data_IF_854106014438
#
_entry.id   IF_854106014438
#
_cell.length_a   1.000
_cell.length_b   1.000
_cell.length_c   1.000
_cell.angle_alpha   90.00
_cell.angle_beta   90.00
_cell.angle_gamma   90.00
#
_symmetry.space_group_name_H-M   'P 1'
#
loop_
_entity.id
_entity.type
_entity.pdbx_description
1 polymer ?
#
# COMPACT_ATOMS: atom_id res chain seq x y z
N UNK A 1 -14.48 -12.13 1.68
CA UNK A 1 -15.10 -11.72 0.95
C UNK A 1 -15.14 -10.29 0.06
N UNK A 2 -14.95 -9.10 0.19
CA UNK A 2 -14.33 -8.12 -0.47
C UNK A 2 -13.36 -8.92 -1.41
N UNK A 3 -12.13 -9.04 -1.24
CA UNK A 3 -11.22 -9.94 -1.67
C UNK A 3 -11.34 -11.13 -2.70
N UNK A 4 -12.35 -11.90 -2.54
CA UNK A 4 -13.42 -12.77 -3.23
C UNK A 4 -13.99 -12.34 -4.34
N UNK A 5 -14.78 -11.09 -4.00
CA UNK A 5 -16.02 -10.95 -4.95
C UNK A 5 -14.99 -10.04 -5.67
N UNK A 6 -14.01 -8.88 -5.67
CA UNK A 6 -13.69 -7.97 -6.22
C UNK A 6 -12.12 -8.32 -6.80
N UNK A 7 -12.04 -9.28 -7.28
CA UNK A 7 -9.89 -9.75 -7.01
C UNK A 7 -9.47 -8.22 -8.36
N UNK A 8 -10.35 -8.07 -9.27
CA UNK A 8 -9.72 -7.57 -10.53
C UNK A 8 -10.19 -5.76 -9.91
N UNK A 9 -10.19 -5.79 -8.91
CA UNK A 9 -9.56 -4.31 -7.51
C UNK A 9 -8.25 -4.83 -7.12
N UNK A 10 -7.84 -5.84 -7.16
CA UNK A 10 -6.55 -6.15 -6.39
C UNK A 10 -5.08 -6.17 -7.38
N UNK A 11 -4.49 -5.81 -7.69
CA UNK A 11 -3.36 -5.58 -8.53
C UNK A 11 -2.16 -6.51 -7.79
N UNK A 12 -1.72 -7.52 -8.80
CA UNK A 12 -0.53 -8.65 -8.36
C UNK A 12 0.66 -8.01 -7.41
N UNK A 13 1.20 -6.78 -7.84
CA UNK A 13 2.17 -6.14 -6.95
C UNK A 13 1.55 -5.70 -5.59
N UNK A 14 0.58 -5.46 -5.14
CA UNK A 14 0.15 -5.59 -3.96
C UNK A 14 -0.15 -6.82 -2.89
N UNK A 15 0.63 -7.00 -2.17
CA UNK A 15 0.50 -8.38 -1.34
C UNK A 15 0.44 -8.16 -0.05
N UNK A 16 0.01 -6.75 0.47
CA UNK A 16 -0.53 -7.25 1.95
C UNK A 16 -1.86 -8.63 1.77
N UNK A 17 -2.45 -8.41 3.38
CA UNK A 17 -4.03 -9.01 3.34
C UNK A 17 -4.25 -9.96 2.66
N UNK A 18 -3.56 -10.79 1.79
CA UNK A 18 -3.96 -11.99 0.63
C UNK A 18 -2.99 -13.00 1.60
N UNK A 19 -3.98 -14.20 1.45
CA UNK A 19 -4.06 -15.74 1.70
C UNK A 19 -2.72 -16.06 1.34
N UNK A 20 -2.16 -16.44 2.01
CA UNK A 20 -0.50 -17.40 1.71
C UNK A 20 -0.05 -15.98 1.58
N UNK A 21 0.50 -15.12 1.34
CA UNK A 21 1.54 -14.36 1.35
C UNK A 21 1.92 -13.77 2.23
N UNK A 22 2.78 -13.90 3.14
CA UNK A 22 3.64 -13.12 4.09
C UNK A 22 4.54 -12.19 3.93
N UNK A 23 5.21 -11.82 5.04
CA UNK A 23 6.33 -10.68 4.64
C UNK A 23 7.79 -11.48 4.48
N UNK A 24 7.63 -12.66 4.92
CA UNK A 24 9.23 -13.24 4.59
C UNK A 24 9.19 -14.20 2.72
N UNK A 25 7.57 -14.57 2.43
CA UNK A 25 7.62 -14.32 1.14
C UNK A 25 8.30 -13.44 0.39
N UNK A 26 7.96 -12.29 0.23
CA UNK A 26 8.16 -10.62 -0.20
C UNK A 26 8.88 -10.81 0.02
N UNK A 27 9.78 -10.80 0.67
CA UNK A 27 11.49 -10.45 1.21
C UNK A 27 11.96 -11.14 0.56
N UNK A 28 12.15 -12.21 0.21
CA UNK A 28 12.47 -13.05 -0.25
C UNK A 28 12.72 -13.03 -1.54
N UNK A 29 11.61 -12.66 -2.31
CA UNK A 29 11.25 -12.21 -3.72
C UNK A 29 12.32 -10.83 -4.02
N UNK A 30 12.39 -10.34 -2.85
CA UNK A 30 13.28 -8.87 -2.83
C UNK A 30 14.39 -8.86 -2.97
N UNK A 31 15.13 -10.16 -1.96
CA UNK A 31 15.95 -10.52 -2.16
C UNK A 31 16.66 -10.93 -3.06
N UNK A 32 15.84 -11.81 -3.89
CA UNK A 32 16.28 -12.22 -5.24
C UNK A 32 16.16 -11.29 -6.20
N UNK A 33 15.62 -10.24 -7.01
CA UNK A 33 15.21 -9.34 -7.35
C UNK A 33 16.66 -8.18 -7.43
N UNK A 34 16.85 -8.12 -5.79
CA UNK A 34 18.46 -7.38 -5.92
C UNK A 34 19.60 -7.87 -6.34
N UNK A 35 19.84 -9.63 -6.21
CA UNK A 35 20.84 -9.82 -6.75
C UNK A 35 20.85 -10.03 -8.32
N UNK A 36 19.87 -10.07 -9.57
CA UNK A 36 19.20 -9.90 -10.76
C UNK A 36 19.72 -8.19 -11.38
N UNK A 37 19.56 -7.66 -10.35
CA UNK A 37 19.89 -6.22 -10.93
C UNK A 37 21.08 -5.35 -11.34
N UNK A 38 22.48 -6.68 -10.54
CA UNK A 38 23.55 -6.27 -10.69
C UNK A 38 24.61 -5.34 -9.54
N UNK A 39 25.61 -4.86 -9.02
CA UNK A 39 26.30 -4.24 -8.33
C UNK A 39 26.31 -2.91 -8.83
N UNK A 40 26.12 -1.88 -9.82
CA UNK A 40 26.28 -0.73 -9.90
C UNK A 40 25.39 0.18 -9.82
N UNK A 41 25.66 1.33 -8.35
CA UNK A 41 25.14 2.35 -7.98
C UNK A 41 23.90 2.04 -7.66
N UNK A 42 23.05 3.17 -7.23
CA UNK A 42 21.67 2.59 -6.72
C UNK A 42 20.59 1.91 -7.28
N UNK A 43 20.22 0.80 -6.89
CA UNK A 43 19.34 -0.05 -7.75
C UNK A 43 17.46 0.32 -7.97
N UNK A 44 17.04 1.38 -6.46
CA UNK A 44 15.84 1.78 -6.26
C UNK A 44 15.43 2.35 -5.41
N UNK A 45 14.56 2.35 -4.73
CA UNK A 45 14.06 2.85 -3.34
C UNK A 45 12.82 2.37 -2.62
N UNK A 46 12.89 2.35 -1.01
CA UNK A 46 11.70 2.39 -0.86
C UNK A 46 11.12 3.45 -0.21
N UNK A 47 9.66 3.52 0.33
CA UNK A 47 9.32 4.43 0.54
C UNK A 47 7.78 4.04 1.66
N UNK A 48 6.79 4.95 2.70
CA UNK A 48 6.19 4.51 3.38
C UNK A 48 5.26 5.96 3.12
N UNK A 49 3.97 5.62 3.56
CA UNK A 49 2.93 6.77 3.03
C UNK A 49 2.69 7.54 4.77
N UNK A 50 2.38 8.53 4.42
CA UNK A 50 2.35 9.52 5.55
C UNK A 50 1.08 8.93 5.89
N UNK A 51 0.85 8.60 7.27
CA UNK A 51 -0.56 8.55 7.96
C UNK A 51 -1.78 7.73 6.99
N UNK A 52 -1.32 6.45 6.34
CA UNK A 52 -2.15 6.10 4.65
C UNK A 52 -3.61 6.06 5.34
N UNK A 53 -3.46 5.56 6.95
CA UNK A 53 -5.07 5.42 6.70
C UNK A 53 -5.70 6.27 8.00
N UNK A 54 -5.18 7.25 8.19
CA UNK A 54 -5.58 8.76 8.81
C UNK A 54 -5.93 9.78 7.03
N UNK A 55 -5.11 9.27 6.16
CA UNK A 55 -5.19 10.70 5.27
C UNK A 55 -6.02 10.48 3.67
N UNK A 56 -6.41 8.74 3.69
CA UNK A 56 -7.23 8.76 2.77
C UNK A 56 -9.03 9.37 2.84
N UNK A 57 -8.77 10.00 1.52
CA UNK A 57 -10.02 11.02 1.30
C UNK A 57 -11.17 10.36 1.46
N UNK A 58 -12.44 10.40 1.75
CA UNK A 58 -13.43 9.59 1.70
C UNK A 58 -14.76 9.52 0.32
N UNK A 59 -14.12 10.46 -1.12
CA UNK A 59 -14.01 10.55 -1.91
C UNK A 59 -13.81 9.00 -2.43
N UNK A 60 -12.95 8.50 -2.15
CA UNK A 60 -12.38 7.35 -2.52
C UNK A 60 -12.55 5.94 -2.17
N UNK A 61 -12.66 6.11 -0.85
CA UNK A 61 -13.79 5.06 -0.51
C UNK A 61 -15.48 4.52 -1.24
N UNK A 62 -15.71 5.93 -1.31
CA UNK A 62 -17.48 5.72 -2.00
C UNK A 62 -16.92 4.91 -3.43
N UNK A 63 -15.88 5.59 -4.32
CA UNK A 63 -15.94 5.46 -5.42
C UNK A 63 -15.62 3.75 -5.43
N UNK A 64 -14.89 3.39 -4.32
CA UNK A 64 -14.89 2.02 -4.31
C UNK A 64 -15.72 1.49 -3.91
N UNK A 65 -17.13 1.56 -3.04
CA UNK A 65 -18.34 0.94 -3.02
C UNK A 65 -18.74 0.95 -4.11
N UNK A 66 -18.49 1.75 -4.85
CA UNK A 66 -19.73 2.14 -6.41
C UNK A 66 -19.62 1.61 -6.68
N UNK A 67 -18.08 0.72 -7.27
CA UNK A 67 -17.37 -0.06 -8.10
C UNK A 67 -18.33 -1.34 -7.44
N UNK A 68 -18.00 -2.20 -6.26
CA UNK A 68 -19.00 -2.75 -6.16
C UNK A 68 -20.42 -3.13 -5.93
N UNK A 69 -20.91 -2.04 -6.01
CA UNK A 69 -22.34 -2.04 -6.38
C UNK A 69 -22.58 -2.05 -8.05
N UNK A 70 -21.82 -1.95 -8.76
CA UNK A 70 -21.90 -1.72 -10.06
C UNK A 70 -21.79 -2.95 -10.68
N UNK A 71 -21.05 -3.76 -9.98
CA UNK A 71 -20.99 -5.22 -10.45
C UNK A 71 -22.00 -6.19 -9.60
N UNK A 72 -22.36 -5.64 -8.08
CA UNK A 72 -23.01 -6.93 -7.56
C UNK A 72 -24.34 -6.43 -7.45
N UNK A 73 -25.12 -5.25 -7.12
CA UNK A 73 -26.18 -4.42 -7.32
C UNK A 73 -25.90 -3.88 -5.87
N UNK A 74 -26.94 -3.16 -5.91
CA UNK A 74 -27.32 -2.20 -4.02
C UNK A 74 -27.56 -3.37 -2.93
N UNK A 75 -26.66 -2.80 -1.94
CA UNK A 75 -26.47 -3.50 -0.88
C UNK A 75 -26.64 -2.47 0.44
N UNK A 76 -27.85 -3.15 1.39
CA UNK A 76 -27.90 -2.85 2.78
C UNK A 76 -26.22 -2.44 3.64
N UNK A 77 -25.71 -3.69 3.78
CA UNK A 77 -24.83 -3.45 3.97
C UNK A 77 -23.61 -2.47 3.78
N UNK A 78 -23.39 -2.19 2.16
CA UNK A 78 -22.62 -1.15 1.89
C UNK A 78 -23.13 0.31 2.37
N UNK A 79 -24.39 0.37 2.16
CA UNK A 79 -25.14 1.69 2.67
C UNK A 79 -24.75 1.62 4.48
N UNK A 80 -24.56 0.55 5.37
CA UNK A 80 -24.14 1.00 6.69
C UNK A 80 -23.00 1.21 6.42
N UNK A 81 -21.86 0.45 5.73
CA UNK A 81 -20.51 0.85 5.97
C UNK A 81 -20.16 2.26 5.56
N UNK A 82 -20.98 2.90 4.10
CA UNK A 82 -21.17 4.55 3.73
C UNK A 82 -20.88 5.48 4.96
N UNK A 83 -22.53 4.98 5.60
CA UNK A 83 -22.61 5.83 6.86
C UNK A 83 -21.50 5.52 8.04
N UNK A 84 -20.80 4.49 8.04
CA UNK A 84 -19.95 4.48 8.84
C UNK A 84 -18.49 4.99 9.06
N UNK A 85 -18.19 4.85 7.49
CA UNK A 85 -16.89 5.75 6.84
C UNK A 85 -17.28 7.81 6.79
N UNK A 86 -18.86 7.93 6.63
CA UNK A 86 -19.12 9.24 6.37
C UNK A 86 -19.27 9.64 7.75
N UNK A 87 -18.97 9.29 8.99
CA UNK A 87 -19.17 9.73 10.59
C UNK A 87 -17.99 9.76 11.31
N UNK A 88 -17.41 11.09 11.96
CA UNK A 88 -16.36 11.21 12.30
C UNK A 88 -16.47 10.99 13.42
N UNK A 89 -17.72 9.95 14.20
CA UNK A 89 -17.56 10.24 15.52
C UNK A 89 -17.08 8.57 15.65
N UNK A 90 -16.19 8.46 16.45
CA UNK A 90 -15.60 7.02 17.50
C UNK A 90 -15.70 7.22 18.99
N UNK A 91 -15.49 6.18 19.61
CA UNK A 91 -15.59 5.81 21.09
C UNK A 91 -14.09 5.76 21.41
N UNK A 92 -13.36 6.64 22.66
CA UNK A 92 -12.30 6.15 22.77
C UNK A 92 -12.05 5.02 23.85
N UNK A 93 -10.78 4.59 24.26
CA UNK A 93 -10.61 3.66 25.58
C UNK A 93 -11.52 3.76 26.91
N UNK A 94 -11.83 5.21 27.10
CA UNK A 94 -12.70 5.11 28.14
C UNK A 94 -14.19 5.23 27.64
N UNK A 95 -14.36 4.95 26.31
CA UNK A 95 -16.48 4.89 26.52
C UNK A 95 -16.92 6.29 26.13
N UNK A 96 -15.84 7.61 25.70
CA UNK A 96 -16.16 8.80 25.76
C UNK A 96 -16.42 9.01 24.08
N UNK A 97 -17.80 9.67 23.27
CA UNK A 97 -17.81 10.06 22.41
C UNK A 97 -16.50 11.03 21.99
N UNK A 98 -15.67 10.43 20.39
CA UNK A 98 -14.59 11.40 20.51
C UNK A 98 -15.08 11.91 18.79
N UNK A 99 -14.69 12.70 18.16
CA UNK A 99 -14.91 13.25 16.79
C UNK A 99 -12.66 13.40 15.68
N UNK A 100 -13.03 12.70 15.01
CA UNK A 100 -11.90 12.46 13.88
C UNK A 100 -12.13 12.96 12.86
N UNK A 101 -11.13 13.21 11.94
CA UNK A 101 -11.46 13.16 10.49
C UNK A 101 -12.17 12.18 10.35
N UNK A 102 -12.70 12.09 8.60
CA UNK A 102 -13.11 11.23 8.06
C UNK A 102 -11.74 10.09 6.79
N UNK A 103 -11.61 9.33 7.13
CA UNK A 103 -10.23 8.25 6.45
C UNK A 103 -11.20 6.95 6.72
N UNK A 104 -9.95 5.69 6.17
CA UNK A 104 -10.21 4.92 6.77
C UNK A 104 -9.94 4.32 8.03
N UNK A 105 -10.53 3.63 8.68
CA UNK A 105 -10.41 3.46 10.29
C UNK A 105 -10.32 1.91 10.65
N UNK A 106 -8.87 1.98 11.46
CA UNK A 106 -8.10 1.01 11.98
C UNK A 106 -9.00 0.04 12.53
N UNK A 107 -8.76 -1.14 12.12
CA UNK A 107 -9.59 -2.16 13.18
C UNK A 107 -11.04 -2.74 12.59
N UNK A 108 -11.58 -1.56 11.29
CA UNK A 108 -12.34 -1.98 10.61
C UNK A 108 -12.24 -3.24 9.81
N UNK A 109 -12.91 -4.01 9.55
CA UNK A 109 -12.46 -5.62 8.64
C UNK A 109 -12.62 -4.94 6.96
N UNK A 110 -13.50 -3.88 6.42
CA UNK A 110 -12.96 -3.74 5.41
C UNK A 110 -12.15 -2.69 4.71
N UNK A 111 -11.25 -2.14 5.78
CA UNK A 111 -10.33 -1.13 6.01
C UNK A 111 -8.90 -2.23 5.19
N UNK A 112 -8.96 -3.25 5.30
CA UNK A 112 -7.40 -3.82 4.76
C UNK A 112 -7.97 -3.95 3.35
N UNK A 113 -9.13 -4.13 2.78
CA UNK A 113 -9.14 -4.53 1.37
C UNK A 113 -9.25 -3.32 0.64
N UNK A 114 -9.61 -1.67 1.10
CA UNK A 114 -10.12 -0.94 1.09
C UNK A 114 -8.34 -0.05 0.72
N UNK A 115 -7.48 -0.64 1.74
CA UNK A 115 -6.09 -0.10 1.74
C UNK A 115 -5.55 -0.87 0.12
N UNK A 116 -5.89 -1.78 -0.26
CA UNK A 116 -5.51 -2.55 -0.99
C UNK A 116 -5.85 -1.72 -2.71
N UNK A 117 -7.19 -1.50 -2.63
CA UNK A 117 -8.05 -1.27 -3.49
C UNK A 117 -7.70 0.44 -4.26
N UNK A 118 -7.58 0.95 -2.77
CA UNK A 118 -7.44 2.44 -3.64
C UNK A 118 -5.84 2.86 -4.43
N UNK A 119 -5.08 2.34 -4.02
CA UNK A 119 -3.56 2.12 -4.96
C UNK A 119 -3.90 1.35 -6.40
N UNK A 120 -4.65 0.85 -6.76
CA UNK A 120 -4.54 -0.15 -7.63
C UNK A 120 -3.92 0.51 -8.85
N UNK A 121 -4.03 1.60 -9.66
CA UNK A 121 -4.08 2.24 -10.56
C UNK A 121 -2.60 3.05 -10.26
N UNK A 122 -2.05 3.40 -9.05
CA UNK A 122 -0.62 3.06 -8.99
C UNK A 122 -0.15 1.89 -9.16
N UNK A 123 0.06 1.13 -8.19
CA UNK A 123 0.15 -0.15 -8.27
C UNK A 123 0.38 -0.59 -9.95
N UNK A 124 -0.87 -0.70 -10.43
CA UNK A 124 -0.35 -0.65 -12.24
C UNK A 124 0.28 0.00 -12.80
N UNK A 125 0.83 0.89 -13.01
CA UNK A 125 1.39 2.30 -13.38
C UNK A 125 2.71 1.68 -13.21
N UNK A 126 2.93 1.46 -12.01
CA UNK A 126 4.65 1.81 -11.45
C UNK A 126 5.12 -0.40 -12.00
N UNK A 127 4.42 -0.97 -12.01
CA UNK A 127 4.57 -2.26 -12.71
C UNK A 127 4.57 -2.48 -13.74
N UNK A 128 4.52 -1.71 -14.54
CA UNK A 128 4.72 -1.70 -16.19
C UNK A 128 6.08 -1.10 -16.31
N UNK A 129 6.89 -0.15 -15.32
CA UNK A 129 8.27 0.23 -15.12
C UNK A 129 8.99 -0.80 -15.48
N UNK A 130 10.03 -0.69 -15.95
CA UNK A 130 11.60 -1.34 -16.13
C UNK A 130 11.95 -1.56 -15.14
N UNK A 131 11.43 -2.19 -14.06
CA UNK A 131 11.63 -2.53 -12.82
C UNK A 131 11.23 -3.69 -11.66
N UNK A 132 10.82 -3.99 -10.46
CA UNK A 132 10.11 -4.52 -10.40
C UNK A 132 9.58 -3.76 -9.22
N UNK A 133 8.34 -3.83 -8.42
CA UNK A 133 7.57 -2.80 -8.10
C UNK A 133 6.71 -4.03 -6.95
N UNK A 134 7.01 -3.64 -5.74
CA UNK A 134 5.94 -4.30 -4.65
C UNK A 134 5.27 -3.34 -3.64
N UNK A 135 3.94 -3.42 -3.62
CA UNK A 135 3.16 -3.30 -2.07
C UNK A 135 2.91 -3.84 -1.27
N UNK A 136 3.34 -3.87 0.41
CA UNK A 136 2.28 -3.95 0.93
C UNK A 136 1.88 -3.25 1.78
N UNK A 137 0.59 -2.93 1.94
CA UNK A 137 0.02 -1.62 2.56
C UNK A 137 0.41 -0.20 2.43
N UNK A 138 1.11 0.45 3.24
CA UNK A 138 1.67 1.83 3.12
C UNK A 138 3.38 1.42 2.40
N UNK A 139 3.94 0.12 3.10
CA UNK A 139 4.71 -0.07 2.60
C UNK A 139 5.18 0.22 0.95
N UNK A 140 5.80 0.56 0.01
CA UNK A 140 6.22 0.36 -1.27
C UNK A 140 7.74 0.51 -1.49
N UNK A 141 7.96 -0.47 -2.46
CA UNK A 141 9.87 -0.40 -3.11
C UNK A 141 9.34 -0.78 -4.14
N UNK A 142 10.67 0.02 -5.36
CA UNK A 142 11.19 -0.38 -6.25
C UNK A 142 12.24 -0.70 -7.11
N UNK A 143 12.79 -1.85 -7.54
CA UNK A 143 14.06 -1.69 -7.75
C UNK A 143 14.40 -1.89 -9.11
N UNK A 144 15.33 -1.31 -10.10
CA UNK A 144 14.87 -1.54 -11.77
C UNK A 144 15.73 -0.18 -12.00
N UNK A 145 15.87 0.04 -12.84
CA UNK A 145 16.58 1.22 -14.32
C UNK A 145 15.38 2.19 -13.85
N UNK A 146 14.03 2.40 -14.18
CA UNK A 146 13.56 3.29 -14.04
C UNK A 146 12.82 3.95 -12.47
N UNK A 147 13.60 3.60 -11.77
CA UNK A 147 13.69 4.15 -10.27
C UNK A 147 13.39 5.32 -9.95
N UNK A 148 14.08 6.32 -10.56
CA UNK A 148 13.51 7.71 -10.51
C UNK A 148 12.21 8.18 -11.08
N UNK A 149 11.97 7.68 -12.57
CA UNK A 149 10.93 7.98 -13.12
C UNK A 149 9.51 7.28 -11.82
N UNK A 150 10.13 6.08 -11.91
CA UNK A 150 9.15 5.39 -10.56
C UNK A 150 8.91 6.41 -9.37
N UNK A 151 9.65 7.50 -9.16
CA UNK A 151 9.43 7.80 -7.59
C UNK A 151 8.44 9.31 -8.02
N UNK A 152 8.93 9.74 -9.08
CA UNK A 152 8.15 10.87 -9.69
C UNK A 152 6.99 10.50 -10.03
N UNK A 153 6.74 9.66 -10.55
CA UNK A 153 5.22 9.04 -10.59
C UNK A 153 4.59 8.43 -9.21
N UNK A 154 5.40 8.06 -8.13
CA UNK A 154 4.57 7.66 -6.98
C UNK A 154 4.09 9.51 -6.65
N UNK A 155 4.80 10.45 -6.57
CA UNK A 155 4.57 11.61 -5.90
C UNK A 155 3.94 12.26 -6.50
N UNK A 156 3.10 12.39 -7.78
CA UNK A 156 2.45 12.82 -8.83
C UNK A 156 0.91 12.22 -8.79
N UNK A 157 1.09 10.91 -8.42
CA UNK A 157 -0.15 9.81 -7.89
C UNK A 157 -0.51 10.33 -6.34
N UNK A 158 0.59 10.65 -5.83
CA UNK A 158 -0.09 10.64 -3.97
C UNK A 158 -0.63 11.86 -4.23
N UNK A 159 -0.09 13.00 -4.58
CA UNK A 159 -0.74 14.50 -4.89
C UNK A 159 -2.17 14.34 -5.93
N UNK A 160 -2.10 14.07 -6.58
CA UNK A 160 -3.59 13.54 -7.42
C UNK A 160 -4.52 13.07 -6.27
N UNK A 161 -4.23 11.94 -5.17
CA UNK A 161 -4.93 11.52 -4.54
C UNK A 161 -5.43 12.16 -3.18
N UNK A 162 -4.64 13.34 -2.84
CA UNK A 162 -4.10 14.24 -1.57
C UNK A 162 -3.74 13.48 -0.75
N UNK A 163 -2.75 12.30 -1.14
CA UNK A 163 -1.66 11.73 -0.10
C UNK A 163 -0.68 12.09 -0.29
N UNK A 164 0.43 11.69 0.83
CA UNK A 164 1.64 11.72 1.10
C UNK A 164 2.36 10.90 1.38
N UNK A 165 3.59 10.95 0.88
CA UNK A 165 5.18 10.44 1.44
C UNK A 165 5.52 10.68 2.74
N UNK A 166 5.81 9.32 3.24
CA UNK A 166 6.70 10.00 4.86
C UNK A 166 8.26 10.77 4.55
N UNK A 167 8.71 12.04 4.05
CA UNK A 167 9.71 12.07 3.86
C UNK A 167 11.01 11.54 4.30
N UNK A 168 10.74 11.19 5.59
CA UNK A 168 12.03 10.41 6.57
C UNK A 168 12.09 9.44 6.01
N UNK A 169 10.93 8.24 5.38
CA UNK A 169 11.06 6.88 5.17
C UNK A 169 11.16 6.86 3.66
N UNK A 170 11.77 7.53 2.95
CA UNK A 170 12.22 7.58 1.99
C UNK A 170 13.41 7.06 1.88
N UNK A 171 13.95 5.99 1.28
CA UNK A 171 15.45 5.55 1.54
C UNK A 171 16.14 4.96 0.01
N UNK A 172 16.98 5.55 -1.16
CA UNK A 172 17.59 5.02 -1.89
C UNK A 172 18.17 3.86 -1.26
N UNK A 173 18.45 2.70 -2.46
CA UNK A 173 18.84 1.28 -2.69
C UNK A 173 19.82 1.24 -3.33
N UNK A 174 20.78 0.45 -2.31
CA UNK A 174 22.25 0.16 -3.33
C UNK A 174 22.45 -1.24 -2.98
N UNK A 175 22.85 -2.08 -3.55
CA UNK A 175 22.72 -3.44 -3.36
C UNK A 175 23.78 -3.99 -2.75
N UNK A 176 24.92 -3.36 -1.98
CA UNK A 176 26.14 -3.52 -1.32
C UNK A 176 25.76 -2.48 0.37
N UNK A 177 24.58 -2.14 0.77
CA UNK A 177 24.09 -1.36 2.08
C UNK A 177 22.79 -2.48 2.43
N UNK A 178 22.68 -2.36 3.95
CA UNK A 178 21.64 -3.04 4.56
C UNK A 178 20.64 -2.05 4.37
N UNK A 179 19.14 -2.62 4.08
CA UNK A 179 17.99 -1.79 4.52
C UNK A 179 16.84 -2.38 5.12
N UNK A 180 16.11 -1.93 5.73
CA UNK A 180 15.20 -2.59 6.38
C UNK A 180 13.88 -2.69 5.41
N UNK A 181 13.07 -3.62 5.44
CA UNK A 181 12.15 -3.99 4.85
C UNK A 181 11.11 -5.00 5.40
N UNK A 182 9.49 -4.42 5.78
CA UNK A 182 8.88 -5.84 6.43
C UNK A 182 9.24 -6.53 7.68
N UNK A 183 10.09 -5.71 8.51
CA UNK A 183 10.35 -6.39 9.67
C UNK A 183 11.95 -7.20 9.72
N UNK A 184 12.65 -7.09 8.34
CA UNK A 184 13.98 -7.79 7.75
C UNK A 184 14.61 -6.72 7.27
N UNK A 185 16.19 -7.28 7.41
CA UNK A 185 17.27 -6.50 6.74
C UNK A 185 17.42 -6.82 5.89
N UNK A 186 17.80 -6.38 4.68
CA UNK A 186 17.84 -7.32 2.93
C UNK A 186 19.35 -6.85 2.65
N UNK A 187 20.34 -7.19 2.12
CA UNK A 187 21.39 -6.66 1.44
C UNK A 187 21.84 -7.60 0.20
N UNK A 188 21.74 -6.98 -0.78
CA UNK A 188 21.70 -8.16 -2.40
C UNK A 188 20.98 -9.19 -1.82
N UNK A 189 21.44 -10.68 -1.90
CA UNK A 189 20.91 -11.82 -1.89
C UNK A 189 20.38 -12.39 -0.60
N UNK A 190 20.98 -11.57 0.81
CA UNK A 190 21.03 -11.95 2.04
C UNK A 190 19.88 -11.00 2.53
N UNK A 191 19.12 -12.00 3.59
CA UNK A 191 18.09 -11.78 4.63
C UNK A 191 18.24 -11.77 5.70
N UNK A 192 18.06 -11.49 6.39
CA UNK A 192 18.45 -11.28 8.38
C UNK A 192 16.98 -10.73 8.90
N UNK A 193 16.46 -10.95 10.44
CA UNK A 193 15.76 -10.65 10.83
C UNK A 193 16.23 -9.30 11.45
N UNK A 194 15.48 -8.40 11.36
CA UNK A 194 15.80 -6.93 11.69
C UNK A 194 15.62 -6.64 13.26
N UNK A 195 16.72 -6.21 13.72
CA UNK A 195 17.00 -5.88 15.22
C UNK A 195 16.09 -4.64 15.69
#
# INVERSE_FOLDING_TARGET
LLFELMPEMLHSSCKSYQTGIGCGKVVTEVSHRMTETGNSGCLGWKSDLSKYFDSVPIRFIDEAFDKVEAKHGQSALIDVLRKYYHSDLYFDEDNRLQSKYQSLKQGCAVASWLADVLLYDLDRELSQMNGYYVRYSDDMLFIGKDYEKAMDTLQKRLEDKSMKLNPKKVEYLAADVWFKFLGFSIKGGMVSLSS
#
